data_IF_973799353855
#
_entry.id   IF_973799353855
#
_cell.length_a   1.000
_cell.length_b   1.000
_cell.length_c   1.000
_cell.angle_alpha   90.00
_cell.angle_beta   90.00
_cell.angle_gamma   90.00
#
_symmetry.space_group_name_H-M   'P 1'
#
loop_
_entity.id
_entity.type
_entity.pdbx_description
1 polymer ?
#
# COMPACT_ATOMS: atom_id res chain seq x y z
N UNK A 1 12.17 2.90 -51.38
CA UNK A 1 12.62 4.28 -50.22
C UNK A 1 11.24 4.58 -49.57
N UNK A 2 10.12 4.64 -50.33
CA UNK A 2 9.03 5.06 -49.55
C UNK A 2 8.28 4.44 -48.51
N UNK A 3 8.76 3.07 -48.60
CA UNK A 3 8.35 2.32 -47.38
C UNK A 3 9.07 2.76 -46.09
N UNK A 4 10.35 2.48 -45.84
CA UNK A 4 11.07 2.89 -44.80
C UNK A 4 10.76 4.11 -44.31
N UNK A 5 10.79 5.13 -45.48
CA UNK A 5 10.39 6.73 -45.20
C UNK A 5 8.75 6.91 -44.19
N UNK A 6 7.79 5.94 -45.13
CA UNK A 6 6.48 5.47 -44.37
C UNK A 6 6.64 5.04 -43.14
N UNK A 7 7.30 3.93 -43.20
CA UNK A 7 7.68 2.92 -41.86
C UNK A 7 7.80 3.81 -40.61
N UNK A 8 9.20 4.43 -41.14
CA UNK A 8 9.98 5.33 -39.98
C UNK A 8 8.92 6.32 -39.62
N UNK A 9 8.00 7.09 -40.22
CA UNK A 9 6.67 8.12 -39.86
C UNK A 9 6.30 7.57 -39.07
N UNK A 10 5.80 6.40 -39.78
CA UNK A 10 4.18 5.56 -38.80
C UNK A 10 4.62 4.97 -37.33
N UNK A 11 5.92 4.52 -37.73
CA UNK A 11 6.40 4.18 -36.11
C UNK A 11 6.84 4.82 -34.72
N UNK A 12 7.65 6.50 -35.59
CA UNK A 12 7.82 7.51 -34.72
C UNK A 12 6.63 8.25 -34.41
N UNK A 13 5.50 8.21 -35.47
CA UNK A 13 4.26 8.70 -34.81
C UNK A 13 3.25 7.89 -33.64
N UNK A 14 3.50 6.95 -33.68
CA UNK A 14 3.37 6.08 -33.08
C UNK A 14 3.89 5.96 -31.56
N UNK A 15 5.17 6.08 -31.26
CA UNK A 15 6.29 6.12 -30.46
C UNK A 15 6.04 7.59 -29.76
N UNK A 16 6.04 8.64 -30.70
CA UNK A 16 5.19 10.04 -29.67
C UNK A 16 3.65 9.79 -29.15
N UNK A 17 3.22 8.96 -29.41
CA UNK A 17 1.89 9.01 -28.98
C UNK A 17 2.04 7.86 -27.80
N UNK A 18 2.91 6.89 -27.73
CA UNK A 18 3.13 6.39 -26.42
C UNK A 18 4.15 7.28 -25.73
N UNK A 19 4.79 7.73 -26.02
CA UNK A 19 5.95 8.59 -25.10
C UNK A 19 5.22 9.89 -24.65
N UNK A 20 4.30 10.51 -25.52
CA UNK A 20 3.57 11.54 -24.81
C UNK A 20 2.19 10.92 -23.68
N UNK A 21 2.13 10.09 -23.55
CA UNK A 21 0.62 9.36 -22.76
C UNK A 21 0.19 10.60 -21.60
N UNK A 22 -0.98 10.58 -21.45
CA UNK A 22 -1.67 11.34 -20.52
C UNK A 22 -1.07 13.00 -20.50
N UNK A 23 -0.29 12.67 -20.79
CA UNK A 23 0.74 14.66 -19.82
C UNK A 23 1.20 15.66 -20.91
N UNK A 24 0.88 15.04 -22.38
CA UNK A 24 1.41 16.23 -23.13
C UNK A 24 0.13 17.19 -23.88
N UNK A 25 0.33 18.02 -22.85
CA UNK A 25 -0.77 19.55 -23.33
C UNK A 25 -0.88 19.33 -25.10
N UNK A 26 -2.38 18.60 -25.28
CA UNK A 26 -2.21 19.24 -26.55
C UNK A 26 -3.47 20.39 -26.74
N UNK A 27 -3.10 20.59 -28.03
CA UNK A 27 -3.73 22.19 -28.84
C UNK A 27 -5.03 22.83 -27.23
N UNK A 28 -4.42 23.85 -27.11
CA UNK A 28 -5.47 24.60 -25.76
C UNK A 28 -6.90 25.22 -26.87
N UNK A 29 -8.15 24.71 -26.46
CA UNK A 29 -9.10 25.04 -27.22
C UNK A 29 -9.77 26.80 -26.62
N UNK A 30 -10.13 27.43 -27.70
CA UNK A 30 -10.55 28.78 -27.57
C UNK A 30 -11.27 29.55 -26.29
N UNK A 31 -11.09 30.27 -26.03
CA UNK A 31 -12.38 30.66 -24.74
C UNK A 31 -13.82 31.00 -25.34
N UNK A 32 -13.53 31.32 -25.90
CA UNK A 32 -15.34 31.30 -26.93
C UNK A 32 -15.95 29.64 -26.91
N UNK A 33 -15.34 28.76 -27.40
CA UNK A 33 -15.77 27.65 -27.43
C UNK A 33 -15.98 27.11 -26.21
N UNK A 34 -15.23 27.03 -25.04
CA UNK A 34 -14.69 26.88 -23.64
C UNK A 34 -16.04 27.56 -22.87
N UNK A 35 -16.33 28.59 -23.07
CA UNK A 35 -17.50 29.14 -22.48
C UNK A 35 -19.16 28.24 -23.11
N UNK A 36 -19.16 28.55 -24.42
CA UNK A 36 -20.10 27.73 -24.97
C UNK A 36 -20.62 26.04 -24.53
N UNK A 37 -19.27 24.96 -24.41
CA UNK A 37 -19.33 24.34 -23.23
C UNK A 37 -19.63 23.81 -22.25
N UNK A 38 -19.52 25.25 -21.36
CA UNK A 38 -19.54 25.52 -20.27
C UNK A 38 -21.32 25.39 -20.09
N UNK A 39 -21.77 26.49 -20.93
CA UNK A 39 -23.14 26.53 -20.90
C UNK A 39 -24.16 25.41 -21.15
N UNK A 40 -23.61 24.88 -21.98
CA UNK A 40 -24.74 23.46 -22.84
C UNK A 40 -24.13 22.18 -21.57
N UNK A 41 -23.07 22.03 -20.91
CA UNK A 41 -23.09 21.59 -19.63
C UNK A 41 -23.81 21.82 -18.65
N UNK A 42 -24.37 23.23 -18.66
CA UNK A 42 -25.13 23.47 -17.08
C UNK A 42 -26.16 23.51 -17.67
N UNK A 43 -26.87 23.39 -18.98
CA UNK A 43 -28.63 23.53 -19.57
C UNK A 43 -28.58 21.80 -19.53
N UNK A 44 -27.90 20.87 -19.37
CA UNK A 44 -27.99 19.34 -19.27
C UNK A 44 -28.01 19.08 -17.96
N UNK A 45 -26.95 19.42 -17.21
CA UNK A 45 -26.74 18.62 -15.91
C UNK A 45 -27.83 19.27 -14.96
N UNK A 46 -28.65 18.80 -15.17
CA UNK A 46 -29.55 19.50 -14.07
C UNK A 46 -29.76 19.29 -12.38
N UNK A 47 -29.23 20.07 -11.57
CA UNK A 47 -29.56 19.83 -10.42
C UNK A 47 -28.16 19.49 -9.18
N UNK A 48 -26.85 19.96 -9.96
CA UNK A 48 -25.59 20.60 -9.53
C UNK A 48 -25.57 21.93 -9.42
N UNK A 49 -24.98 22.33 -8.41
CA UNK A 49 -24.79 23.68 -8.41
C UNK A 49 -23.57 23.91 -9.06
N UNK A 50 -23.42 24.55 -10.01
CA UNK A 50 -22.18 25.32 -11.04
C UNK A 50 -21.33 25.95 -10.51
N UNK A 51 -20.42 25.63 -9.21
CA UNK A 51 -19.28 26.48 -8.74
C UNK A 51 -18.11 26.64 -9.42
N UNK A 52 -16.98 27.18 -8.61
CA UNK A 52 -15.48 27.26 -8.97
C UNK A 52 -14.74 25.48 -8.49
N UNK A 53 -15.56 25.17 -7.50
CA UNK A 53 -15.19 23.79 -7.20
C UNK A 53 -15.41 22.38 -7.55
N UNK A 54 -16.83 22.97 -8.12
CA UNK A 54 -17.04 21.67 -9.25
C UNK A 54 -17.24 21.39 -11.22
N UNK A 55 -16.99 23.05 -11.09
CA UNK A 55 -16.62 23.22 -12.33
C UNK A 55 -15.28 22.85 -12.77
N UNK A 56 -15.03 21.60 -13.74
CA UNK A 56 -13.70 20.83 -14.47
C UNK A 56 -12.94 22.18 -14.44
N UNK A 57 -11.26 21.97 -14.84
CA UNK A 57 -10.20 22.54 -15.08
C UNK A 57 -10.53 22.80 -16.34
N UNK A 58 -9.54 23.62 -16.62
CA UNK A 58 -9.55 24.16 -18.06
C UNK A 58 -8.36 23.05 -19.07
N UNK A 59 -7.75 22.71 -18.20
CA UNK A 59 -6.73 21.58 -18.72
C UNK A 59 -6.99 19.61 -18.76
N UNK A 60 -8.32 19.82 -17.78
CA UNK A 60 -8.75 18.24 -18.10
C UNK A 60 -10.04 18.53 -19.12
N UNK A 61 -10.83 19.46 -19.23
CA UNK A 61 -10.94 19.96 -20.76
C UNK A 61 -10.18 19.59 -21.68
N UNK A 62 -9.33 20.17 -22.22
CA UNK A 62 -8.69 20.22 -23.40
C UNK A 62 -8.53 18.45 -23.30
N UNK A 63 -7.61 18.07 -22.07
CA UNK A 63 -7.56 16.12 -22.50
C UNK A 63 -8.88 15.70 -23.31
N UNK A 64 -9.91 15.88 -22.71
CA UNK A 64 -10.81 15.25 -22.93
C UNK A 64 -11.16 15.74 -24.73
N UNK A 65 -10.79 17.08 -25.10
CA UNK A 65 -11.16 17.20 -26.22
C UNK A 65 -10.02 16.65 -27.30
N UNK A 66 -9.14 16.77 -27.02
CA UNK A 66 -7.55 15.83 -27.22
C UNK A 66 -7.94 14.42 -27.91
N UNK A 67 -9.00 13.58 -26.80
CA UNK A 67 -9.37 12.12 -26.95
C UNK A 67 -10.22 12.16 -28.00
N UNK A 68 -11.09 12.73 -28.36
CA UNK A 68 -12.32 13.37 -29.41
C UNK A 68 -11.13 13.59 -30.72
N UNK A 69 -10.52 14.45 -30.67
CA UNK A 69 -9.89 14.79 -31.70
C UNK A 69 -9.02 13.86 -32.24
N UNK A 70 -8.31 13.09 -31.72
CA UNK A 70 -7.21 11.79 -31.73
C UNK A 70 -8.07 10.65 -31.75
N UNK A 71 -9.53 10.64 -31.60
CA UNK A 71 -9.92 9.02 -31.53
C UNK A 71 -9.19 8.11 -30.60
N UNK A 72 -8.60 8.48 -29.73
CA UNK A 72 -8.13 7.57 -28.79
C UNK A 72 -8.78 7.86 -27.26
N UNK A 73 -9.02 6.83 -26.31
CA UNK A 73 -8.94 6.32 -25.01
C UNK A 73 -8.37 6.49 -24.24
N UNK A 74 -7.60 7.63 -23.20
CA UNK A 74 -6.73 7.43 -22.62
C UNK A 74 -6.81 7.61 -20.84
N UNK A 75 -6.41 6.50 -19.99
CA UNK A 75 -6.61 6.58 -19.23
C UNK A 75 -6.13 7.68 -18.05
N UNK A 76 -6.94 8.83 -17.40
CA UNK A 76 -7.22 9.45 -16.76
C UNK A 76 -7.14 9.46 -15.42
N UNK A 77 -5.45 9.76 -14.09
CA UNK A 77 -5.63 9.45 -12.90
C UNK A 77 -6.79 10.24 -12.58
N UNK A 78 -7.18 10.17 -11.30
CA UNK A 78 -8.15 10.82 -10.47
C UNK A 78 -7.55 11.83 -9.70
N UNK A 79 -5.84 11.76 -9.48
CA UNK A 79 -5.28 13.09 -9.56
C UNK A 79 -5.14 14.19 -11.11
N UNK A 80 -5.44 14.09 -11.16
CA UNK A 80 -5.30 14.78 -13.00
C UNK A 80 -6.68 15.57 -12.91
N UNK A 81 -7.68 14.76 -12.22
CA UNK A 81 -9.22 15.37 -12.60
C UNK A 81 -9.25 16.42 -11.35
N UNK A 82 -8.94 17.88 -11.69
CA UNK A 82 -8.75 18.78 -11.27
C UNK A 82 -10.05 20.04 -11.03
N UNK A 83 -10.51 20.94 -10.51
CA UNK A 83 -11.62 21.41 -10.59
C UNK A 83 -10.77 22.87 -10.84
N UNK A 84 -12.01 23.66 -11.54
CA UNK A 84 -11.43 25.34 -11.71
C UNK A 84 -10.75 25.99 -10.41
N UNK A 85 -10.98 25.79 -9.86
CA UNK A 85 -10.65 26.49 -8.22
C UNK A 85 -9.33 25.86 -8.22
N UNK A 86 -9.27 24.36 -8.16
CA UNK A 86 -7.32 23.79 -7.78
C UNK A 86 -7.01 24.17 -8.66
N UNK A 87 -6.87 24.06 -10.06
CA UNK A 87 -5.87 24.85 -11.22
C UNK A 87 -6.09 25.91 -10.86
N UNK A 88 -6.42 26.86 -10.41
CA UNK A 88 -6.06 28.42 -10.65
C UNK A 88 -5.18 28.62 -8.72
N UNK A 89 -5.45 27.90 -8.29
CA UNK A 89 -4.53 27.52 -6.66
C UNK A 89 -3.62 27.12 -6.96
N UNK A 90 -3.19 26.26 -7.82
CA UNK A 90 -2.32 25.03 -8.05
C UNK A 90 -1.91 24.14 -6.69
N UNK A 91 -2.90 23.65 -6.38
CA UNK A 91 -2.96 23.10 -5.05
C UNK A 91 -3.75 20.91 -5.86
N UNK A 92 -2.62 20.61 -5.83
CA UNK A 92 -2.44 19.31 -5.83
C UNK A 92 -3.39 18.69 -4.07
N UNK A 93 -4.51 18.49 -4.35
CA UNK A 93 -4.93 17.78 -2.84
C UNK A 93 -5.95 16.76 -3.55
N UNK A 94 -5.48 15.21 -3.18
CA UNK A 94 -5.84 14.44 -3.02
C UNK A 94 -7.00 14.07 -1.99
N UNK A 95 -8.23 14.21 -2.49
CA UNK A 95 -9.57 13.65 -1.50
C UNK A 95 -9.45 12.31 -1.08
N UNK A 96 -9.57 12.26 0.03
CA UNK A 96 -9.85 11.07 0.79
C UNK A 96 -11.39 10.55 0.90
N UNK A 97 -11.11 9.46 0.45
CA UNK A 97 -12.68 8.71 0.18
C UNK A 97 -12.64 7.71 1.76
N UNK A 98 -13.83 8.28 2.42
CA UNK A 98 -14.62 6.87 3.17
C UNK A 98 -15.50 5.90 2.52
N UNK A 99 -15.05 4.92 2.82
CA UNK A 99 -16.41 3.99 2.10
C UNK A 99 -16.83 3.40 3.23
N UNK A 100 -18.15 2.40 2.58
CA UNK A 100 -19.17 2.56 4.08
C UNK A 100 -19.26 1.07 4.70
N UNK A 101 -19.65 1.54 5.51
CA UNK A 101 -19.13 -0.05 6.44
C UNK A 101 -19.90 -1.46 6.19
N UNK A 102 -18.57 -2.45 6.32
CA UNK A 102 -18.36 -3.82 5.53
C UNK A 102 -18.69 -4.63 6.69
N UNK A 103 -19.53 -5.84 6.23
CA UNK A 103 -19.65 -6.86 7.09
C UNK A 103 -18.84 -7.22 7.72
N UNK A 104 -19.24 -7.74 9.07
CA UNK A 104 -18.09 -8.37 9.50
C UNK A 104 -16.86 -9.75 9.44
N UNK A 105 -16.00 -9.73 9.50
CA UNK A 105 -14.42 -10.31 8.75
C UNK A 105 -14.71 -9.93 7.58
N UNK A 106 -15.12 -9.25 6.92
CA UNK A 106 -14.81 -9.13 5.38
C UNK A 106 -13.84 -7.75 5.44
N UNK A 107 -12.94 -7.20 4.40
CA UNK A 107 -12.08 -6.13 4.42
C UNK A 107 -12.87 -5.03 3.83
N UNK A 108 -12.56 -3.65 3.53
CA UNK A 108 -13.54 -2.72 3.18
C UNK A 108 -12.95 -2.73 1.51
N UNK A 109 -12.99 -2.06 0.92
CA UNK A 109 -12.68 -2.06 -0.21
C UNK A 109 -11.45 -1.02 -0.38
N UNK A 110 -10.00 -1.57 -0.58
CA UNK A 110 -9.62 -0.31 -0.65
C UNK A 110 -9.17 0.53 -1.53
N UNK A 111 -8.38 2.09 -1.25
CA UNK A 111 -8.57 2.65 -2.92
C UNK A 111 -7.79 2.17 -3.65
N UNK A 112 -6.96 1.32 -3.92
CA UNK A 112 -6.32 0.74 -4.78
C UNK A 112 -7.30 0.08 -5.58
N UNK A 113 -7.98 -1.08 -5.03
CA UNK A 113 -9.07 -1.86 -5.60
C UNK A 113 -9.81 -0.66 -6.33
N UNK A 114 -10.26 0.14 -6.16
CA UNK A 114 -11.53 1.48 -6.91
C UNK A 114 -10.32 1.79 -8.21
N UNK A 115 -9.12 1.95 -8.00
CA UNK A 115 -8.30 2.21 -8.79
C UNK A 115 -7.98 1.29 -9.70
N UNK A 116 -7.93 0.11 -9.59
CA UNK A 116 -7.63 -1.13 -10.01
C UNK A 116 -8.88 -1.59 -11.12
N UNK A 117 -10.44 -0.83 -10.52
CA UNK A 117 -11.80 -1.24 -10.88
C UNK A 117 -11.74 -0.13 -12.38
N UNK A 118 -11.21 0.56 -12.03
CA UNK A 118 -11.24 2.40 -12.87
C UNK A 118 -10.40 1.75 -13.90
N UNK A 119 -9.37 2.01 -13.80
CA UNK A 119 -8.18 1.42 -15.05
C UNK A 119 -9.09 0.48 -15.70
N UNK A 120 -9.60 -0.59 -15.39
CA UNK A 120 -9.88 -1.81 -16.10
C UNK A 120 -10.76 -1.54 -16.78
N UNK A 121 -12.11 -0.18 -16.32
CA UNK A 121 -12.99 0.22 -17.13
C UNK A 121 -12.39 0.94 -18.00
N UNK A 122 -11.47 1.63 -18.34
CA UNK A 122 -11.02 1.95 -19.15
C UNK A 122 -10.05 1.69 -20.06
N UNK A 123 -9.46 0.64 -19.76
CA UNK A 123 -8.98 -0.56 -21.10
C UNK A 123 -10.20 -1.09 -21.82
N UNK A 124 -11.01 -1.32 -21.39
CA UNK A 124 -12.37 -2.22 -22.07
C UNK A 124 -13.17 -0.86 -22.80
N UNK A 125 -13.77 -0.02 -22.14
CA UNK A 125 -13.57 1.64 -22.93
C UNK A 125 -12.53 1.48 -24.10
N UNK A 126 -11.44 1.32 -24.05
CA UNK A 126 -10.89 2.11 -25.11
C UNK A 126 -10.81 0.78 -26.47
N UNK A 127 -11.13 -0.36 -25.89
CA UNK A 127 -10.97 -1.54 -26.77
C UNK A 127 -12.12 -1.35 -27.59
N UNK A 128 -13.50 -1.14 -27.30
CA UNK A 128 -14.37 -0.85 -27.53
C UNK A 128 -15.13 0.34 -28.45
N UNK A 129 -14.13 1.25 -27.69
CA UNK A 129 -14.89 2.61 -28.98
C UNK A 129 -13.68 3.45 -29.91
N UNK A 130 -12.52 2.27 -30.25
CA UNK A 130 -11.89 2.41 -31.07
C UNK A 130 -11.93 2.92 -32.38
N UNK A 131 -11.42 4.19 -32.95
CA UNK A 131 -11.87 4.50 -33.55
C UNK A 131 -13.44 5.01 -34.41
N UNK A 132 -14.24 4.97 -32.87
CA UNK A 132 -15.80 5.52 -32.75
C UNK A 132 -16.36 6.17 -31.75
N UNK A 133 -15.12 7.41 -31.25
CA UNK A 133 -15.10 8.25 -29.95
C UNK A 133 -16.27 9.35 -30.45
N UNK A 134 -16.13 9.97 -31.97
CA UNK A 134 -16.45 10.92 -32.61
C UNK A 134 -18.04 10.23 -33.16
N UNK A 135 -19.25 10.74 -32.26
CA UNK A 135 -20.53 10.40 -32.70
C UNK A 135 -20.45 11.27 -34.35
N UNK A 136 -21.75 10.41 -35.14
CA UNK A 136 -21.65 10.78 -36.33
C UNK A 136 -23.03 11.62 -36.18
N UNK A 137 -22.93 12.94 -36.42
CA UNK A 137 -24.11 13.96 -36.53
C UNK A 137 -25.26 13.25 -36.30
N UNK A 138 -25.80 13.82 -35.19
CA UNK A 138 -27.09 12.84 -34.44
C UNK A 138 -27.01 11.38 -34.12
N UNK A 139 -26.07 11.14 -33.94
CA UNK A 139 -26.08 9.55 -33.22
C UNK A 139 -26.00 10.12 -31.53
N UNK A 140 -26.52 9.10 -30.40
CA UNK A 140 -25.86 9.39 -29.49
C UNK A 140 -24.62 9.37 -28.77
N UNK A 141 -24.39 9.84 -27.97
CA UNK A 141 -23.07 9.93 -27.13
C UNK A 141 -22.30 8.16 -27.36
N UNK A 142 -21.67 7.80 -28.42
CA UNK A 142 -21.12 6.05 -28.23
C UNK A 142 -20.61 6.09 -26.68
N UNK A 143 -19.78 6.91 -25.89
CA UNK A 143 -18.64 6.36 -24.54
C UNK A 143 -19.73 5.91 -23.43
N UNK A 144 -20.46 6.91 -23.34
CA UNK A 144 -21.82 7.04 -22.50
C UNK A 144 -22.20 5.61 -22.25
N UNK A 145 -23.09 5.18 -23.29
CA UNK A 145 -23.45 3.99 -23.08
C UNK A 145 -22.49 2.90 -23.04
N UNK A 146 -21.25 2.50 -23.12
CA UNK A 146 -20.60 1.40 -23.29
C UNK A 146 -19.97 1.85 -21.54
N UNK A 147 -19.81 2.92 -21.27
CA UNK A 147 -19.50 3.73 -19.68
C UNK A 147 -20.48 3.08 -18.81
N UNK A 148 -21.73 3.24 -18.78
CA UNK A 148 -22.74 2.85 -17.85
C UNK A 148 -22.75 1.30 -17.93
N UNK A 149 -22.81 0.74 -19.31
CA UNK A 149 -22.91 -0.98 -19.46
C UNK A 149 -21.24 -1.88 -18.76
N UNK A 150 -20.10 -1.26 -19.07
CA UNK A 150 -18.81 -1.27 -17.78
C UNK A 150 -19.15 -1.24 -17.04
N UNK A 151 -19.59 -0.21 -16.27
CA UNK A 151 -19.99 -0.28 -14.65
C UNK A 151 -20.57 -1.18 -13.82
N UNK A 152 -21.27 -1.88 -14.56
CA UNK A 152 -22.03 -3.01 -14.18
C UNK A 152 -21.53 -4.64 -14.63
N UNK A 153 -20.03 -4.48 -15.51
CA UNK A 153 -20.32 -5.57 -15.72
C UNK A 153 -19.14 -6.42 -14.95
N UNK A 154 -19.04 -7.70 -14.94
CA UNK A 154 -18.27 -8.70 -13.93
C UNK A 154 -16.85 -8.56 -13.86
N UNK A 155 -16.61 -8.03 -15.51
CA UNK A 155 -14.82 -7.95 -15.37
C UNK A 155 -14.28 -6.38 -14.74
N UNK A 156 -15.35 -5.60 -14.42
CA UNK A 156 -15.24 -4.39 -13.35
C UNK A 156 -14.92 -4.82 -12.15
N UNK A 157 -16.24 -5.29 -11.74
CA UNK A 157 -17.13 -5.26 -10.47
C UNK A 157 -16.39 -6.62 -9.79
N UNK A 158 -15.38 -7.54 -10.15
CA UNK A 158 -14.77 -8.51 -9.55
C UNK A 158 -13.56 -7.86 -8.40
N UNK A 159 -13.08 -6.42 -9.12
CA UNK A 159 -11.93 -6.02 -8.25
C UNK A 159 -12.23 -5.16 -7.18
N UNK A 160 -13.67 -5.25 -6.90
CA UNK A 160 -14.64 -4.19 -6.32
C UNK A 160 -15.22 -5.55 -5.30
N UNK A 161 -15.06 -6.73 -4.97
CA UNK A 161 -15.16 -7.42 -4.29
C UNK A 161 -14.62 -7.45 -3.03
N UNK A 162 -15.26 -7.34 -1.78
CA UNK A 162 -14.52 -7.15 -0.55
C UNK A 162 -13.38 -8.86 -0.22
N UNK A 163 -12.68 -8.52 -0.22
CA UNK A 163 -11.51 -9.58 0.14
C UNK A 163 -12.06 -10.22 1.70
N UNK A 164 -11.77 -11.59 1.68
CA UNK A 164 -11.81 -12.04 2.97
C UNK A 164 -10.59 -11.98 4.11
N UNK A 165 -10.81 -11.98 4.66
CA UNK A 165 -9.51 -11.69 5.73
C UNK A 165 -9.06 -12.89 6.42
N UNK A 166 -7.92 -13.77 5.44
CA UNK A 166 -7.00 -14.85 5.25
C UNK A 166 -6.29 -14.87 6.73
N UNK A 167 -6.09 -14.73 7.94
CA UNK A 167 -5.79 -14.78 8.57
C UNK A 167 -4.62 -16.23 8.47
N UNK A 168 -3.40 -15.52 7.96
CA UNK A 168 -2.27 -16.53 7.56
C UNK A 168 -1.80 -17.01 8.95
N UNK A 169 -1.70 -18.33 9.44
CA UNK A 169 -1.26 -19.17 10.93
C UNK A 169 0.58 -18.32 10.22
N UNK A 170 0.91 -17.77 11.17
CA UNK A 170 2.32 -16.91 11.24
C UNK A 170 3.37 -18.82 11.14
N UNK A 171 3.41 -19.17 10.03
CA UNK A 171 4.40 -20.39 10.10
C UNK A 171 5.93 -19.58 10.47
N UNK A 172 6.79 -20.37 11.79
CA UNK A 172 7.66 -19.64 12.23
C UNK A 172 8.62 -19.97 10.89
N UNK A 173 9.29 -19.07 10.58
CA UNK A 173 10.42 -18.91 9.42
C UNK A 173 11.69 -19.15 10.25
N UNK A 174 11.80 -20.35 10.07
CA UNK A 174 13.15 -21.20 10.43
C UNK A 174 14.24 -20.34 9.55
N UNK A 175 15.00 -19.37 10.73
CA UNK A 175 16.12 -18.40 10.10
C UNK A 175 17.43 -19.20 10.39
N UNK A 176 18.09 -19.82 8.96
CA UNK A 176 19.45 -19.83 9.33
C UNK A 176 20.27 -19.97 10.23
N UNK A 177 20.48 -20.30 11.21
CA UNK A 177 21.94 -19.51 12.22
C UNK A 177 23.05 -19.18 11.63
N UNK A 178 23.03 -17.08 11.10
CA UNK A 178 24.28 -17.10 10.36
C UNK A 178 24.88 -16.62 11.80
N UNK A 179 26.44 -17.56 11.70
CA UNK A 179 27.38 -16.77 13.38
C UNK A 179 27.36 -15.39 12.97
N UNK A 180 27.26 -14.09 13.82
CA UNK A 180 27.72 -13.04 13.63
C UNK A 180 29.09 -13.07 13.70
N UNK A 181 30.01 -13.10 13.03
CA UNK A 181 31.46 -12.91 12.68
C UNK A 181 31.68 -11.35 13.59
N UNK A 182 32.28 -11.51 14.77
CA UNK A 182 33.14 -10.35 15.74
C UNK A 182 33.88 -9.89 14.63
N UNK A 183 34.19 -8.18 14.23
CA UNK A 183 35.08 -8.12 13.96
C UNK A 183 35.48 -6.51 15.31
N UNK A 184 36.57 -6.86 15.22
CA UNK A 184 37.11 -5.59 15.87
C UNK A 184 37.58 -4.73 17.03
N UNK A 185 38.12 -4.53 17.66
CA UNK A 185 39.23 -3.46 17.81
C UNK A 185 38.79 -1.85 17.57
N UNK A 186 38.44 -0.86 18.20
CA UNK A 186 38.44 0.61 17.86
C UNK A 186 37.98 1.53 18.72
N UNK A 187 39.04 2.40 19.11
CA UNK A 187 38.95 3.20 19.92
C UNK A 187 38.52 4.44 19.62
N UNK A 188 37.78 4.99 21.00
CA UNK A 188 37.75 6.92 21.41
C UNK A 188 37.15 7.78 20.56
N UNK A 189 35.84 8.50 21.75
CA UNK A 189 35.02 9.77 21.02
C UNK A 189 34.47 9.73 22.24
N UNK A 190 34.55 10.54 23.44
CA UNK A 190 33.32 11.31 24.01
C UNK A 190 32.83 12.93 22.92
N UNK A 191 31.22 12.25 23.51
CA UNK A 191 30.82 14.00 23.01
C UNK A 191 29.18 13.82 23.45
N UNK A 192 28.94 14.55 24.76
CA UNK A 192 27.14 14.71 25.20
C UNK A 192 26.50 15.22 24.45
N UNK A 193 25.26 14.71 24.26
CA UNK A 193 24.46 15.49 23.41
C UNK A 193 22.99 14.71 23.49
N UNK A 194 22.08 15.00 24.99
CA UNK A 194 20.85 14.89 25.00
C UNK A 194 19.74 14.60 23.45
N UNK A 195 19.38 13.09 23.16
CA UNK A 195 18.07 13.36 22.28
C UNK A 195 17.16 11.94 22.97
N UNK A 196 15.85 12.85 23.05
CA UNK A 196 14.69 11.93 23.51
C UNK A 196 14.38 10.76 22.21
N UNK A 197 14.64 9.61 22.40
CA UNK A 197 13.97 8.70 21.53
C UNK A 197 13.53 7.34 22.18
N UNK A 198 12.64 7.12 21.44
CA UNK A 198 11.80 5.93 20.85
C UNK A 198 11.68 4.48 22.19
N UNK A 199 10.66 4.21 22.49
CA UNK A 199 10.26 3.21 23.19
C UNK A 199 10.11 2.34 21.87
N UNK A 200 11.67 1.23 22.50
CA UNK A 200 11.65 0.04 21.32
C UNK A 200 11.13 -0.70 22.17
N UNK A 201 9.69 -1.56 21.95
CA UNK A 201 9.16 -2.85 22.66
C UNK A 201 9.93 -3.89 21.65
N UNK A 202 11.05 -4.25 22.93
CA UNK A 202 11.59 -5.23 21.74
C UNK A 202 12.61 -6.14 23.08
N UNK A 203 11.78 -6.28 24.44
CA UNK A 203 12.68 -7.30 25.29
C UNK A 203 12.38 -8.39 25.31
N UNK A 204 12.82 -9.63 24.69
CA UNK A 204 12.58 -10.91 24.22
C UNK A 204 11.70 -11.33 25.91
N UNK A 205 10.59 -11.58 25.61
CA UNK A 205 9.59 -12.49 27.02
C UNK A 205 10.76 -13.40 28.34
N UNK A 206 10.67 -12.55 29.23
CA UNK A 206 11.02 -13.58 30.33
C UNK A 206 10.17 -14.88 30.12
N UNK A 207 11.68 -16.47 30.15
CA UNK A 207 10.43 -17.67 29.93
C UNK A 207 9.96 -17.98 31.13
N UNK A 208 8.58 -18.18 30.80
CA UNK A 208 7.61 -19.10 31.46
C UNK A 208 8.18 -19.72 33.02
N UNK A 209 7.97 -19.18 34.20
CA UNK A 209 8.48 -19.97 35.61
C UNK A 209 7.45 -20.72 35.91
N UNK A 210 7.34 -21.98 35.94
CA UNK A 210 5.86 -22.70 36.37
C UNK A 210 5.80 -22.37 37.80
N UNK A 211 4.46 -22.52 38.34
CA UNK A 211 3.97 -22.33 39.66
C UNK A 211 4.95 -23.19 40.51
N UNK A 212 5.32 -22.62 41.58
CA UNK A 212 6.14 -23.08 42.75
C UNK A 212 7.41 -23.26 42.76
N UNK A 213 7.86 -22.70 41.44
CA UNK A 213 9.32 -22.41 41.37
C UNK A 213 9.64 -20.71 41.77
N UNK A 214 11.23 -21.18 42.55
CA UNK A 214 12.10 -19.77 43.10
C UNK A 214 12.73 -19.39 41.89
N UNK A 215 12.95 -17.91 41.58
CA UNK A 215 13.51 -17.22 40.67
C UNK A 215 14.92 -16.52 40.51
N UNK A 216 15.41 -16.40 42.07
CA UNK A 216 16.52 -16.07 42.92
C UNK A 216 16.50 -17.42 43.81
N UNK A 217 18.15 -17.08 44.23
CA UNK A 217 18.35 -18.27 45.36
C UNK A 217 18.27 -17.40 46.87
N UNK A 218 18.66 -18.20 47.67
CA UNK A 218 18.28 -17.87 49.21
C UNK A 218 18.88 -16.24 49.40
N UNK A 219 20.46 -16.48 49.22
CA UNK A 219 20.84 -15.08 49.15
C UNK A 219 20.00 -13.97 47.95
N UNK A 220 19.09 -13.78 47.70
CA UNK A 220 18.89 -12.95 46.73
C UNK A 220 19.22 -12.92 45.10
N UNK A 221 20.33 -13.62 44.85
CA UNK A 221 21.18 -14.11 43.49
C UNK A 221 20.21 -14.58 42.30
N UNK A 222 20.03 -13.71 40.80
CA UNK A 222 19.23 -15.25 40.35
C UNK A 222 20.05 -16.33 39.75
N UNK A 223 19.17 -17.33 39.40
CA UNK A 223 18.78 -18.53 38.75
C UNK A 223 19.08 -18.58 37.82
N UNK A 224 19.54 -19.38 36.87
CA UNK A 224 19.13 -19.65 35.55
C UNK A 224 18.53 -20.74 35.16
N UNK A 225 17.62 -19.89 34.40
CA UNK A 225 16.53 -21.04 33.46
C UNK A 225 16.65 -21.56 32.75
N UNK A 226 17.78 -21.67 32.15
CA UNK A 226 18.21 -22.38 30.99
C UNK A 226 18.33 -23.84 31.95
N UNK A 227 19.77 -23.21 33.01
CA UNK A 227 19.73 -24.45 33.51
C UNK A 227 18.94 -25.38 34.43
N UNK A 228 17.93 -24.79 34.66
CA UNK A 228 16.72 -25.28 35.37
C UNK A 228 15.87 -26.20 34.52
N UNK A 229 15.82 -26.09 33.49
CA UNK A 229 15.24 -26.69 32.08
C UNK A 229 16.66 -27.74 31.13
N UNK A 230 17.94 -27.59 32.01
CA UNK A 230 18.24 -28.75 31.25
C UNK A 230 19.25 -28.77 29.71
N UNK A 231 18.58 -27.31 29.90
CA UNK A 231 19.07 -26.66 27.78
C UNK A 231 19.97 -25.79 28.68
N UNK A 232 21.34 -25.76 29.26
CA UNK A 232 22.12 -24.28 29.62
C UNK A 232 23.21 -25.17 28.80
N UNK A 233 23.87 -24.46 27.56
CA UNK A 233 25.02 -24.32 27.26
C UNK A 233 26.27 -24.20 27.64
N UNK A 234 26.20 -23.22 28.77
CA UNK A 234 27.54 -23.14 29.42
C UNK A 234 27.86 -24.37 30.58
N UNK A 235 29.03 -24.78 30.16
CA UNK A 235 29.95 -26.02 30.72
C UNK A 235 30.33 -25.38 31.97
N UNK A 236 28.99 -25.17 32.70
CA UNK A 236 29.67 -24.91 34.30
C UNK A 236 28.89 -25.68 35.22
N UNK A 237 29.62 -26.14 35.97
CA UNK A 237 28.86 -27.64 37.06
C UNK A 237 27.88 -27.05 38.30
N UNK A 238 27.40 -28.01 38.72
CA UNK A 238 25.67 -27.65 39.40
C UNK A 238 26.69 -26.52 40.45
N UNK A 239 25.69 -26.08 41.25
CA UNK A 239 26.06 -24.93 42.06
C UNK A 239 27.23 -23.28 41.58
N UNK A 240 27.25 -23.58 40.36
CA UNK A 240 28.43 -22.43 39.72
C UNK A 240 27.23 -21.63 39.26
N UNK A 241 28.04 -19.77 39.36
CA UNK A 241 27.74 -19.06 38.60
C UNK A 241 27.65 -18.99 36.69
N UNK A 242 26.87 -19.02 35.77
CA UNK A 242 27.42 -18.28 34.49
C UNK A 242 26.99 -17.03 34.05
N UNK A 243 26.65 -16.55 32.89
CA UNK A 243 26.23 -15.68 32.30
C UNK A 243 25.06 -15.04 32.44
N UNK A 244 24.05 -15.91 32.63
CA UNK A 244 22.46 -16.00 33.03
C UNK A 244 22.35 -15.93 34.15
N UNK A 245 23.02 -16.87 35.58
CA UNK A 245 22.66 -17.06 36.58
C UNK A 245 23.31 -18.14 36.73
N UNK A 246 22.45 -18.91 38.47
CA UNK A 246 23.75 -19.62 39.42
C UNK A 246 22.69 -21.36 38.51
N UNK A 247 23.81 -22.01 38.58
CA UNK A 247 23.42 -23.56 38.38
C UNK A 247 22.77 -24.12 39.45
N UNK A 248 21.57 -23.69 39.56
CA UNK A 248 20.56 -24.96 40.66
C UNK A 248 19.14 -24.91 40.92
N UNK A 249 18.97 -25.91 41.25
CA UNK A 249 17.46 -26.15 40.88
C UNK A 249 16.69 -25.21 41.82
N UNK A 250 15.70 -24.64 40.78
CA UNK A 250 14.42 -24.05 40.64
C UNK A 250 13.47 -24.06 41.91
N UNK A 251 13.40 -25.59 41.83
CA UNK A 251 12.60 -25.74 43.45
C UNK A 251 13.06 -26.30 44.42
N UNK A 252 13.82 -26.52 44.49
CA UNK A 252 14.75 -26.81 45.62
C UNK A 252 15.83 -26.26 45.93
N UNK A 253 16.64 -25.38 45.04
CA UNK A 253 17.72 -24.57 45.32
C UNK A 253 19.08 -25.83 45.03
N UNK A 254 18.96 -27.06 45.50
CA UNK A 254 20.20 -27.83 45.42
C UNK A 254 20.83 -27.86 43.86
N UNK A 255 21.64 -28.70 44.21
CA UNK A 255 23.02 -28.84 42.82
C UNK A 255 22.73 -29.68 42.01
N UNK A 256 21.60 -29.52 41.15
CA UNK A 256 21.04 -30.23 40.24
C UNK A 256 19.92 -29.60 39.30
N UNK A 257 19.52 -29.83 37.71
CA UNK A 257 18.75 -29.10 36.68
C UNK A 257 17.31 -29.12 37.81
N UNK A 258 16.41 -27.94 37.48
CA UNK A 258 14.95 -28.21 37.74
C UNK A 258 14.24 -29.47 37.29
N UNK A 259 15.15 -30.01 35.91
CA UNK A 259 14.19 -31.02 35.20
C UNK A 259 14.38 -32.14 36.32
N UNK A 260 15.39 -32.26 36.56
CA UNK A 260 15.74 -33.91 37.60
C UNK A 260 15.18 -33.40 39.00
N UNK A 261 14.39 -32.72 39.48
CA UNK A 261 13.65 -32.56 40.86
C UNK A 261 12.90 -33.68 41.02
N UNK A 262 13.02 -33.78 42.43
CA UNK A 262 11.98 -35.13 43.08
C UNK A 262 10.43 -34.15 43.14
N UNK A 263 10.98 -32.80 43.47
CA UNK A 263 9.59 -32.07 44.04
C UNK A 263 9.25 -31.42 42.72
N UNK A 264 9.01 -31.59 41.89
CA UNK A 264 8.43 -31.11 40.48
C UNK A 264 6.69 -31.70 41.36
N UNK A 265 5.91 -30.65 41.41
CA UNK A 265 4.40 -30.71 41.65
C UNK A 265 3.76 -30.66 42.81
N UNK A 266 4.61 -31.03 43.82
CA UNK A 266 4.03 -30.75 45.22
C UNK A 266 3.63 -29.18 45.50
#
# INVERSE_FOLDING_TARGET
RLFWEAHGLAVRDLRLRQEHGADAVLKKLPTSERTARAEAQRRRLTGITWSPETEPSHQLVDRFVAMVEEQTVIYIRPELCTSRAQETLQVKQAKTFALGSVPKNMKPVTLQQIMDADKRLWILLSEEVRGKIVARPGSDPTCDAVIERLSTSNDVLSYLAPQHEIRQPTIPRWEPYTPRKGRGKGKDGKDKGKLKGQQGEGAPNPPSIPDGAHSTTSDGKPLCFLYSRGKCWAKKKAGQRCAKGFHLCWFCLKEHPGCDCPNKGN
#
